data_IF_859929157035
#
_entry.id   IF_859929157035
#
_cell.length_a   1.000
_cell.length_b   1.000
_cell.length_c   1.000
_cell.angle_alpha   90.00
_cell.angle_beta   90.00
_cell.angle_gamma   90.00
#
_symmetry.space_group_name_H-M   'P 1'
#
loop_
_entity.id
_entity.type
_entity.pdbx_description
1 polymer ?
#
# COMPACT_ATOMS: atom_id res chain seq x y z
N UNK A 1 3.88 -16.66 3.36
CA UNK A 1 4.18 -15.51 3.40
C UNK A 1 2.69 -15.29 4.23
N UNK A 2 2.43 -14.76 5.42
CA UNK A 2 1.51 -13.22 5.49
C UNK A 2 1.03 -12.52 4.40
N UNK A 3 -0.06 -12.34 4.62
CA UNK A 3 -0.83 -11.23 3.29
C UNK A 3 -0.77 -9.73 3.58
N UNK A 4 -1.56 -9.85 4.65
CA UNK A 4 -1.39 -8.77 5.48
C UNK A 4 -1.20 -8.39 6.60
N UNK A 5 -0.87 -7.18 7.32
CA UNK A 5 -0.29 -6.65 9.07
C UNK A 5 -1.51 -5.84 9.41
N UNK A 6 -1.96 -6.06 10.85
CA UNK A 6 -2.96 -5.10 11.38
C UNK A 6 -2.76 -4.74 12.77
N UNK A 7 -2.26 -3.49 12.64
CA UNK A 7 -1.62 -2.69 13.95
C UNK A 7 -2.30 -1.80 14.46
N UNK A 8 -2.92 -2.20 15.87
CA UNK A 8 -3.05 -1.46 16.72
C UNK A 8 -4.94 -1.04 16.81
N UNK A 9 -5.14 -2.25 15.58
CA UNK A 9 -6.91 -2.05 15.30
C UNK A 9 -7.16 -0.95 14.52
N UNK A 10 -6.28 -0.31 14.03
CA UNK A 10 -6.92 0.75 12.95
C UNK A 10 -5.97 0.99 11.57
N UNK A 11 -4.30 0.36 11.61
CA UNK A 11 -3.79 0.06 10.11
C UNK A 11 -3.90 -0.96 9.59
N UNK A 12 -4.07 -0.99 8.84
CA UNK A 12 -4.08 -2.05 7.96
C UNK A 12 -2.69 -2.19 6.23
N UNK A 13 -2.03 -2.83 6.95
CA UNK A 13 -0.67 -2.89 5.68
C UNK A 13 -0.97 -4.14 5.05
N UNK A 14 -0.89 -4.11 3.69
CA UNK A 14 -0.77 -4.55 2.33
C UNK A 14 0.37 -4.07 1.66
N UNK A 15 0.87 -5.08 0.79
CA UNK A 15 1.87 -4.84 -0.35
C UNK A 15 1.13 -4.30 -1.50
N UNK A 16 0.19 -4.92 -2.31
CA UNK A 16 -0.64 -4.03 -3.25
C UNK A 16 -1.90 -3.53 -2.78
N UNK A 17 -2.95 -3.65 -2.88
CA UNK A 17 -3.74 -2.38 -2.79
C UNK A 17 -5.29 -3.32 -2.56
N UNK A 18 -6.16 -2.08 -2.42
CA UNK A 18 -7.48 -2.59 -2.10
C UNK A 18 -8.15 -3.46 -2.86
N UNK A 19 -9.41 -4.36 -2.77
CA UNK A 19 -10.10 -5.22 -3.63
C UNK A 19 -11.69 -4.53 -3.64
N UNK A 20 -12.52 -4.39 -4.62
CA UNK A 20 -13.67 -4.27 -3.94
C UNK A 20 -14.49 -5.15 -3.07
N UNK A 21 -13.81 -6.52 -3.31
CA UNK A 21 -14.86 -7.53 -2.77
C UNK A 21 -14.21 -7.39 -1.56
N UNK A 22 -13.64 -6.53 -0.40
CA UNK A 22 -12.98 -6.38 0.91
C UNK A 22 -13.95 -5.55 1.58
N UNK A 23 -15.31 -6.81 2.03
CA UNK A 23 -15.88 -6.18 2.78
C UNK A 23 -16.02 -6.35 4.13
N UNK A 24 -15.46 -7.71 5.44
CA UNK A 24 -14.38 -7.57 5.91
C UNK A 24 -13.24 -8.00 6.23
N UNK A 25 -12.92 -7.71 7.58
CA UNK A 25 -11.57 -8.37 7.82
C UNK A 25 -11.02 -9.78 8.00
N UNK A 26 -12.24 -10.65 8.16
CA UNK A 26 -12.59 -12.13 8.24
C UNK A 26 -12.39 -12.70 7.04
N UNK A 27 -12.50 -11.84 5.92
CA UNK A 27 -12.37 -12.29 4.73
C UNK A 27 -10.41 -13.05 4.67
N UNK A 28 -9.54 -11.29 4.71
CA UNK A 28 -8.27 -11.91 4.79
C UNK A 28 -7.77 -12.69 5.61
N UNK A 29 -8.30 -12.91 6.81
CA UNK A 29 -7.74 -14.16 7.78
C UNK A 29 -8.06 -15.17 7.19
N UNK A 30 -9.63 -15.21 6.43
CA UNK A 30 -9.87 -16.63 6.01
C UNK A 30 -9.14 -17.01 4.70
N UNK A 31 -8.32 -16.36 4.01
CA UNK A 31 -7.53 -17.00 3.13
C UNK A 31 -6.82 -17.76 2.50
N UNK A 32 -6.99 -18.64 1.42
CA UNK A 32 -6.26 -19.83 1.50
C UNK A 32 -4.94 -19.58 1.27
N UNK A 33 -4.19 -20.44 1.92
CA UNK A 33 -2.53 -19.60 1.19
C UNK A 33 -1.73 -20.51 0.20
N UNK A 34 -2.54 -21.82 -0.06
CA UNK A 34 -2.38 -22.31 -1.31
C UNK A 34 -2.47 -21.53 -2.61
N UNK A 35 -1.65 -20.78 -2.87
CA UNK A 35 -1.76 -19.83 -4.37
C UNK A 35 -0.57 -19.73 -5.50
N UNK A 36 -0.51 -20.18 -6.27
CA UNK A 36 0.37 -20.69 -6.67
C UNK A 36 0.05 -19.16 -7.83
N UNK A 37 0.03 -17.59 -7.33
CA UNK A 37 -0.61 -17.00 -8.21
C UNK A 37 -0.04 -16.95 -9.53
N UNK A 38 -0.69 -17.17 -10.60
CA UNK A 38 -0.32 -17.32 -12.27
C UNK A 38 0.41 -16.26 -12.58
N UNK A 39 1.69 -16.28 -13.22
CA UNK A 39 2.76 -15.09 -13.06
C UNK A 39 2.94 -13.98 -11.75
N UNK A 40 4.19 -13.84 -11.66
CA UNK A 40 4.71 -13.16 -10.39
C UNK A 40 4.69 -11.43 -11.17
N UNK A 41 3.95 -10.74 -12.14
CA UNK A 41 3.30 -9.58 -12.35
C UNK A 41 2.22 -8.99 -12.04
N UNK A 42 1.97 -9.34 -10.53
CA UNK A 42 0.85 -8.81 -9.99
C UNK A 42 0.62 -6.86 -9.35
N UNK A 43 0.91 -6.52 -10.22
CA UNK A 43 0.74 -4.86 -9.62
C UNK A 43 0.02 -4.35 -9.26
N UNK A 44 -0.37 -3.68 -7.85
CA UNK A 44 -2.28 -2.58 -8.72
C UNK A 44 -1.11 -1.35 -8.46
N UNK A 45 -1.07 -0.65 -9.48
CA UNK A 45 -0.31 0.70 -10.29
C UNK A 45 -2.27 1.36 -9.79
N UNK A 46 -1.40 2.04 -8.48
CA UNK A 46 -2.58 3.16 -8.42
C UNK A 46 -2.65 4.29 -9.30
N UNK A 47 -3.14 3.83 -10.28
CA UNK A 47 -3.07 5.24 -11.30
C UNK A 47 -4.08 6.03 -11.56
N UNK A 48 -3.40 7.33 -10.79
CA UNK A 48 -4.41 8.90 -9.75
C UNK A 48 -5.48 9.02 -11.09
N UNK A 49 -6.28 9.38 -10.38
CA UNK A 49 -7.77 9.55 -11.82
C UNK A 49 -8.71 9.29 -11.83
N UNK A 50 -9.08 7.98 -11.17
CA UNK A 50 -10.38 6.74 -11.21
C UNK A 50 -11.16 7.31 -10.03
N UNK A 51 -12.44 7.00 -10.68
CA UNK A 51 -13.72 7.30 -9.40
C UNK A 51 -14.25 6.19 -9.40
N UNK A 52 -14.79 5.51 -8.04
CA UNK A 52 -14.52 4.27 -7.67
C UNK A 52 -13.72 3.52 -8.18
N UNK A 53 -14.17 2.50 -8.58
CA UNK A 53 -13.24 1.15 -9.04
C UNK A 53 -13.54 0.48 -10.14
N UNK A 54 -12.18 0.78 -11.07
CA UNK A 54 -11.75 0.14 -12.68
C UNK A 54 -10.86 -0.86 -12.79
N UNK A 55 -11.40 -1.74 -13.38
CA UNK A 55 -11.13 -2.89 -13.51
C UNK A 55 -9.52 -2.54 -14.61
N UNK A 56 -8.48 -3.16 -13.96
CA UNK A 56 -6.94 -3.18 -14.79
C UNK A 56 -7.16 -4.13 -15.80
N UNK A 57 -6.95 -3.66 -17.74
CA UNK A 57 -7.14 -5.15 -18.36
C UNK A 57 -5.66 -5.16 -18.92
N UNK A 58 -4.63 -4.90 -17.57
CA UNK A 58 -3.08 -4.57 -17.78
C UNK A 58 -2.75 -6.06 -16.94
N UNK A 59 -3.18 -5.92 -15.66
CA UNK A 59 -3.09 -6.88 -14.63
C UNK A 59 -4.36 -7.36 -14.24
N UNK A 60 -4.02 -8.28 -14.15
CA UNK A 60 -5.53 -9.00 -13.48
C UNK A 60 -6.05 -8.73 -11.94
N UNK A 61 -6.50 -7.15 -11.49
CA UNK A 61 -6.49 -6.48 -10.32
C UNK A 61 -7.25 -5.11 -11.10
N UNK A 62 -7.93 -4.49 -9.81
CA UNK A 62 -8.44 -3.05 -10.00
C UNK A 62 -7.84 -2.24 -9.88
N UNK A 63 -7.71 -0.53 -10.75
CA UNK A 63 -7.43 0.63 -9.85
C UNK A 63 -8.42 0.74 -8.63
N UNK A 64 -8.25 2.01 -8.23
CA UNK A 64 -9.17 2.49 -6.84
C UNK A 64 -8.93 3.84 -7.16
N UNK A 65 -9.88 4.92 -6.83
CA UNK A 65 -10.17 5.89 -6.49
C UNK A 65 -10.13 6.66 -5.08
N UNK A 66 -9.97 7.74 -4.68
CA UNK A 66 -9.77 8.44 -2.92
C UNK A 66 -11.27 7.80 -2.72
N UNK A 67 -12.56 7.76 -3.53
CA UNK A 67 -13.68 7.48 -2.52
C UNK A 67 -13.70 5.98 -2.38
N UNK A 68 -12.79 5.06 -3.25
CA UNK A 68 -12.35 4.13 -2.67
C UNK A 68 -11.91 3.59 -1.99
N UNK A 69 -11.25 4.13 -1.48
CA UNK A 69 -9.95 4.42 0.23
C UNK A 69 -10.82 4.62 0.88
N UNK A 70 -11.55 6.01 0.81
CA UNK A 70 -12.59 6.35 1.66
C UNK A 70 -13.57 5.61 2.24
N UNK A 71 -14.28 4.97 1.57
CA UNK A 71 -15.26 3.85 1.98
C UNK A 71 -14.40 2.04 2.30
N UNK A 72 -13.76 2.20 2.03
CA UNK A 72 -12.81 1.09 2.65
C UNK A 72 -12.91 1.35 4.14
N UNK A 73 -12.34 2.21 4.06
CA UNK A 73 -11.81 2.47 5.46
C UNK A 73 -13.16 2.86 6.48
N UNK A 74 -13.84 3.51 6.17
CA UNK A 74 -15.06 3.55 6.55
C UNK A 74 -15.83 2.27 7.45
N UNK A 75 -15.88 1.65 6.62
CA UNK A 75 -16.83 -0.12 6.01
C UNK A 75 -15.89 -0.56 7.39
N UNK A 76 -14.51 -1.04 6.92
CA UNK A 76 -13.47 -1.53 7.96
C UNK A 76 -12.94 -0.91 9.42
N UNK A 77 -13.59 0.26 9.60
CA UNK A 77 -13.03 0.84 11.04
C UNK A 77 -11.50 1.39 11.07
N UNK A 78 -11.20 1.44 9.77
CA UNK A 78 -9.51 1.30 9.71
C UNK A 78 -9.03 3.22 9.76
N UNK A 79 -8.22 3.39 10.28
CA UNK A 79 -7.41 4.70 10.58
C UNK A 79 -6.61 5.24 8.97
N UNK A 80 -5.97 4.45 8.44
CA UNK A 80 -5.06 4.61 7.86
C UNK A 80 -4.61 2.59 7.03
N UNK A 81 -4.73 3.09 5.56
CA UNK A 81 -3.89 1.70 5.07
C UNK A 81 -2.36 2.23 4.51
N UNK A 82 -1.79 1.29 4.61
CA UNK A 82 -0.39 1.20 4.65
C UNK A 82 0.14 0.37 3.22
N UNK A 83 0.67 0.82 2.19
CA UNK A 83 0.72 0.00 1.17
C UNK A 83 2.63 0.21 0.91
N UNK A 84 2.77 -0.59 -0.30
CA UNK A 84 4.05 -0.64 -1.37
C UNK A 84 3.81 -0.86 -2.63
N UNK A 85 4.75 -1.57 -3.52
CA UNK A 85 4.42 -1.63 -4.63
C UNK A 85 4.74 -0.61 -5.63
N UNK A 86 4.60 0.43 -5.16
CA UNK A 86 5.06 1.55 -6.42
C UNK A 86 6.16 2.41 -5.95
N UNK A 87 6.73 2.64 -6.52
CA UNK A 87 8.27 4.15 -6.94
C UNK A 87 7.29 5.24 -6.58
N UNK A 88 7.73 5.73 -5.27
CA UNK A 88 7.04 6.93 -5.05
C UNK A 88 8.79 8.26 -4.76
N UNK A 89 8.47 8.91 -5.18
CA UNK A 89 9.82 10.03 -5.25
C UNK A 89 10.68 10.62 -4.18
N UNK A 90 9.88 10.69 -2.94
CA UNK A 90 10.49 10.86 -1.39
C UNK A 90 10.14 9.42 -0.88
N UNK A 91 10.37 8.43 -1.67
CA UNK A 91 10.02 7.02 -1.01
C UNK A 91 8.97 7.02 0.30
N UNK A 92 8.20 7.93 0.39
CA UNK A 92 6.56 7.68 0.77
C UNK A 92 5.28 8.85 0.06
N UNK A 93 4.39 8.08 0.10
CA UNK A 93 3.37 9.19 -0.61
C UNK A 93 1.54 9.19 -0.03
N UNK A 94 1.49 9.92 0.53
CA UNK A 94 -0.16 10.09 1.12
C UNK A 94 -0.90 10.23 0.18
N UNK A 95 -2.17 9.26 0.50
CA UNK A 95 -3.30 9.38 -0.70
C UNK A 95 -4.77 9.42 -0.01
N UNK A 96 -5.69 9.99 -0.60
CA UNK A 96 -7.04 9.99 -0.28
C UNK A 96 -7.19 10.57 1.27
N UNK A 97 -6.55 12.06 0.96
CA UNK A 97 -6.74 12.67 2.63
C UNK A 97 -6.54 12.07 3.87
N UNK A 98 -4.84 11.75 3.22
CA UNK A 98 -4.34 10.96 4.17
C UNK A 98 -4.70 9.80 4.96
N UNK A 99 -5.91 8.59 4.12
CA UNK A 99 -6.14 7.71 4.38
C UNK A 99 -5.35 6.04 3.91
N UNK A 100 -4.95 6.65 2.91
CA UNK A 100 -3.57 5.52 2.39
C UNK A 100 -1.92 6.13 2.82
N UNK A 101 -1.40 5.40 2.89
CA UNK A 101 0.00 5.76 2.63
C UNK A 101 1.24 4.48 1.88
N UNK A 102 1.93 4.82 0.84
CA UNK A 102 2.22 4.39 -0.31
C UNK A 102 3.73 4.65 0.68
N UNK A 103 4.70 3.44 1.06
CA UNK A 103 5.77 3.82 1.35
C UNK A 103 6.88 2.67 0.18
N UNK A 104 8.06 2.80 -0.08
CA UNK A 104 8.73 2.36 -0.37
C UNK A 104 10.77 2.87 -0.41
N UNK A 105 11.43 1.93 0.20
CA UNK A 105 12.45 1.77 1.22
C UNK A 105 13.11 1.69 0.18
N UNK A 106 13.54 1.26 -1.33
CA UNK A 106 14.77 0.87 -2.11
C UNK A 106 15.17 2.19 -3.05
N UNK A 107 16.10 3.17 -2.13
CA UNK A 107 16.66 4.17 -2.87
C UNK A 107 17.05 4.07 -4.37
N UNK A 108 16.91 5.30 -5.51
CA UNK A 108 17.42 5.22 -6.54
C UNK A 108 16.80 3.45 -7.52
N UNK A 109 15.58 3.31 -7.20
CA UNK A 109 15.01 2.01 -7.84
C UNK A 109 15.36 1.86 -9.41
N UNK A 110 16.26 0.39 -9.45
CA UNK A 110 16.49 0.09 -10.68
C UNK A 110 17.61 0.69 -10.90
N UNK A 111 18.05 1.83 -10.38
CA UNK A 111 18.94 2.89 -10.84
C UNK A 111 18.51 3.52 -12.36
N UNK A 112 17.32 3.88 -12.45
CA UNK A 112 16.42 4.64 -13.14
C UNK A 112 15.67 5.60 -12.95
N UNK A 113 15.43 5.21 -11.46
CA UNK A 113 14.30 6.44 -10.33
C UNK A 113 15.52 7.16 -9.99
N UNK A 114 15.23 8.09 -9.75
CA UNK A 114 15.82 9.11 -8.37
C UNK A 114 15.38 9.23 -7.02
N UNK A 115 14.37 8.30 -6.80
CA UNK A 115 13.93 7.89 -5.44
C UNK A 115 14.52 8.18 -4.07
N UNK A 116 14.20 8.73 -3.42
CA UNK A 116 14.73 8.29 -1.98
C UNK A 116 14.05 7.08 -1.60
N UNK A 117 14.51 6.60 -0.01
CA UNK A 117 13.89 5.40 0.48
C UNK A 117 13.12 6.12 1.46
N UNK A 118 11.97 5.43 1.80
CA UNK A 118 10.95 6.08 3.32
C UNK A 118 10.83 5.03 4.08
N UNK A 119 10.78 4.96 5.51
CA UNK A 119 9.95 4.33 6.36
C UNK A 119 8.90 4.54 7.17
N UNK A 120 7.64 3.93 7.69
CA UNK A 120 7.17 4.88 8.45
C UNK A 120 6.67 4.11 9.90
N UNK A 121 7.19 4.97 10.55
CA UNK A 121 7.04 4.85 11.97
C UNK A 121 5.48 5.15 12.77
N UNK A 122 5.45 3.84 13.49
CA UNK A 122 3.96 4.34 14.21
C UNK A 122 4.18 3.82 16.07
N UNK A 123 3.97 4.86 16.36
CA UNK A 123 3.96 5.19 18.28
C UNK A 123 2.94 4.21 18.90
N UNK A 124 3.05 3.98 19.97
CA UNK A 124 1.96 3.26 20.72
C UNK A 124 0.57 3.80 21.07
N UNK A 125 0.70 5.34 20.96
CA UNK A 125 -0.18 6.22 20.72
C UNK A 125 -1.25 6.17 19.42
N UNK A 126 -0.63 5.42 18.58
CA UNK A 126 -0.78 5.24 17.00
C UNK A 126 -0.79 6.27 16.06
N UNK A 127 0.10 7.47 16.53
CA UNK A 127 0.59 8.17 16.24
C UNK A 127 1.73 7.69 14.44
N UNK A 128 1.29 8.02 13.37
CA UNK A 128 1.60 7.81 12.17
C UNK A 128 3.15 8.44 12.25
N UNK A 129 4.12 8.28 11.55
CA UNK A 129 5.24 9.60 11.43
C UNK A 129 6.26 8.74 9.96
N UNK A 130 6.20 9.22 8.53
CA UNK A 130 7.02 8.87 7.97
C UNK A 130 8.12 9.94 7.80
N UNK A 131 9.43 9.33 7.69
CA UNK A 131 10.64 9.41 7.92
C UNK A 131 11.57 9.03 6.48
N UNK A 132 12.06 10.03 5.77
CA UNK A 132 13.27 9.68 5.03
C UNK A 132 14.21 8.98 5.39
N UNK A 133 14.54 8.10 4.86
CA UNK A 133 16.22 7.43 5.52
C UNK A 133 17.05 8.08 4.54
N UNK A 134 18.11 8.90 5.36
CA UNK A 134 19.33 9.73 4.42
C UNK A 134 19.86 8.54 3.89
N UNK A 135 20.38 8.77 2.48
CA UNK A 135 21.65 8.22 1.75
C UNK A 135 22.63 7.97 3.09
N UNK A 136 23.13 6.69 3.10
CA UNK A 136 24.48 6.21 3.65
C UNK A 136 24.89 5.91 2.10
N UNK A 137 25.68 6.22 1.34
CA UNK A 137 26.77 5.42 0.33
C UNK A 137 27.03 4.44 1.10
N UNK A 138 27.07 3.18 1.09
CA UNK A 138 27.38 1.70 1.32
C UNK A 138 28.35 1.30 0.34
N UNK A 139 28.81 2.64 -0.58
CA UNK A 139 30.35 2.65 -1.20
C UNK A 139 30.96 3.31 -0.49
N UNK A 140 32.04 2.89 0.19
CA UNK A 140 33.75 3.19 0.40
C UNK A 140 34.31 2.44 1.44
#
# INVERSE_FOLDING_TARGET
MPLTGYIGGRILCMHGGLSPHLNNLDQLRNLPRLIDLPNPSYGNRSFLRVKGWQANTRVASYTFGQDAVVDVCQKLDLGLIARAHQVVQDGYEFFANQRLVTTFSAPHNCGQFDNAGGTMTVSEEMNAHSRLEPYYSLIN
#
